data_IF_902343371424
#
_entry.id   IF_902343371424
#
_cell.length_a   1.000
_cell.length_b   1.000
_cell.length_c   1.000
_cell.angle_alpha   90.00
_cell.angle_beta   90.00
_cell.angle_gamma   90.00
#
_symmetry.space_group_name_H-M   'P 1'
#
loop_
_entity.id
_entity.type
_entity.pdbx_description
1 polymer ?
#
# COMPACT_ATOMS: atom_id res chain seq x y z
N UNK A 1 27.44 12.85 -7.53
CA UNK A 1 26.29 12.84 -7.87
C UNK A 1 25.79 11.92 -8.80
N UNK A 2 26.22 12.06 -10.11
CA UNK A 2 25.83 11.07 -11.20
C UNK A 2 25.79 9.76 -10.53
N UNK A 3 27.22 9.18 -10.05
CA UNK A 3 27.66 7.51 -9.60
C UNK A 3 25.97 8.02 -8.41
N UNK A 4 25.58 8.61 -7.67
CA UNK A 4 24.59 8.07 -6.88
C UNK A 4 23.07 8.24 -7.41
N UNK A 5 23.03 8.76 -8.09
CA UNK A 5 21.81 8.87 -8.75
C UNK A 5 22.15 7.17 -9.74
N UNK A 6 22.99 6.61 -10.23
CA UNK A 6 23.19 4.95 -11.13
C UNK A 6 22.77 4.30 -9.75
N UNK A 7 23.67 4.43 -8.56
CA UNK A 7 23.72 3.79 -7.87
C UNK A 7 22.18 3.47 -6.99
N UNK A 8 21.17 4.28 -7.26
CA UNK A 8 19.62 4.62 -5.99
C UNK A 8 19.44 3.87 -7.20
N UNK A 9 19.05 3.89 -8.77
CA UNK A 9 18.66 3.36 -9.53
C UNK A 9 19.07 1.43 -9.57
N UNK A 10 20.24 1.43 -9.92
CA UNK A 10 20.64 -0.09 -9.98
C UNK A 10 19.75 -0.77 -8.72
N UNK A 11 19.94 -0.36 -7.82
CA UNK A 11 19.44 -1.08 -6.22
C UNK A 11 18.08 -1.46 -6.10
N UNK A 12 17.60 -0.18 -6.53
CA UNK A 12 16.22 -0.16 -6.71
C UNK A 12 15.44 -1.30 -7.82
N UNK A 13 16.06 -1.65 -9.15
CA UNK A 13 15.57 -2.19 -10.28
C UNK A 13 16.47 -3.73 -9.47
N UNK A 14 17.58 -4.32 -8.74
CA UNK A 14 18.02 -4.88 -8.09
C UNK A 14 16.74 -5.76 -6.85
N UNK A 15 16.05 -5.00 -5.93
CA UNK A 15 15.03 -4.94 -5.12
C UNK A 15 14.23 -5.59 -5.79
N UNK A 16 13.77 -5.14 -6.88
CA UNK A 16 12.53 -4.83 -8.17
C UNK A 16 12.68 -7.01 -8.34
N UNK A 17 13.99 -6.71 -8.99
CA UNK A 17 14.38 -8.34 -9.70
C UNK A 17 14.26 -9.13 -8.79
N UNK A 18 14.60 -9.12 -7.33
CA UNK A 18 15.03 -10.15 -5.57
C UNK A 18 13.47 -10.09 -5.36
N UNK A 19 13.05 -9.88 -6.00
CA UNK A 19 11.02 -9.84 -4.97
C UNK A 19 10.28 -10.61 -5.68
N UNK A 20 10.27 -11.74 -5.29
CA UNK A 20 9.14 -12.74 -6.02
C UNK A 20 8.33 -13.01 -4.89
N UNK A 21 7.13 -12.93 -5.18
CA UNK A 21 5.91 -13.12 -4.31
C UNK A 21 5.94 -14.54 -4.09
N UNK A 22 6.53 -15.13 -2.85
CA UNK A 22 6.53 -16.21 -2.44
C UNK A 22 4.94 -17.00 -2.19
N UNK A 23 4.20 -16.13 -2.86
CA UNK A 23 2.04 -16.39 -3.00
C UNK A 23 2.57 -17.47 -4.63
N UNK A 24 2.53 -18.47 -4.41
CA UNK A 24 2.64 -19.52 -5.36
C UNK A 24 0.94 -19.43 -6.20
N UNK A 25 0.86 -18.57 -7.11
CA UNK A 25 -0.33 -18.12 -7.51
C UNK A 25 -1.53 -18.13 -6.41
N UNK A 26 -2.46 -17.34 -6.92
CA UNK A 26 -3.42 -16.58 -6.03
C UNK A 26 -4.04 -18.08 -4.81
N UNK A 27 -4.18 -18.35 -3.65
CA UNK A 27 -5.21 -18.78 -3.20
C UNK A 27 -6.05 -18.19 -3.25
N UNK A 28 -7.15 -17.83 -4.01
CA UNK A 28 -8.17 -16.82 -4.41
C UNK A 28 -9.30 -16.81 -2.46
N UNK A 29 -9.36 -15.89 -2.13
CA UNK A 29 -10.45 -16.49 -1.15
C UNK A 29 -11.79 -16.40 -1.55
N UNK A 30 -12.05 -17.29 -0.94
CA UNK A 30 -13.88 -17.85 -1.55
C UNK A 30 -14.47 -18.49 -0.02
N UNK A 31 -14.88 -17.46 0.73
CA UNK A 31 -15.43 -17.85 2.20
C UNK A 31 -16.34 -16.59 2.57
N UNK A 32 -17.50 -17.01 2.01
CA UNK A 32 -18.63 -15.57 2.54
C UNK A 32 -20.00 -16.01 2.77
N UNK A 33 -21.27 -15.25 3.05
CA UNK A 33 -22.16 -15.34 3.09
C UNK A 33 -23.13 -14.75 1.81
N UNK A 34 -23.73 -15.75 1.23
CA UNK A 34 -24.79 -15.94 -0.09
C UNK A 34 -26.03 -16.35 -0.35
N UNK A 35 -26.74 -15.39 -0.06
CA UNK A 35 -28.42 -15.24 -0.44
C UNK A 35 -28.53 -15.21 -1.70
N UNK A 36 -29.07 -17.10 -2.49
CA UNK A 36 -29.02 -17.02 -3.39
C UNK A 36 -30.57 -17.42 -3.98
N UNK A 37 -30.85 -17.86 -5.75
CA UNK A 37 -31.55 -18.51 -6.26
C UNK A 37 -30.75 -18.91 -7.23
N UNK A 38 -31.78 -20.03 -7.76
CA UNK A 38 -30.83 -20.63 -9.54
C UNK A 38 -31.85 -19.93 -10.47
N UNK A 39 -30.89 -19.02 -11.23
CA UNK A 39 -31.14 -18.90 -12.44
C UNK A 39 -30.91 -19.21 -13.72
N UNK A 40 -31.91 -19.84 -14.71
CA UNK A 40 -31.36 -20.08 -15.87
C UNK A 40 -31.19 -19.21 -17.49
N UNK A 41 -30.09 -19.60 -18.05
CA UNK A 41 -30.05 -18.63 -19.57
C UNK A 41 -29.75 -17.27 -18.83
N UNK A 42 -30.11 -16.24 -19.94
CA UNK A 42 -29.81 -14.66 -19.90
C UNK A 42 -30.43 -14.11 -18.58
N UNK A 43 -29.66 -13.82 -17.45
CA UNK A 43 -30.42 -13.50 -16.07
C UNK A 43 -30.09 -11.84 -15.98
N UNK A 44 -30.46 -11.33 -15.09
CA UNK A 44 -30.33 -9.56 -15.03
C UNK A 44 -30.83 -9.88 -13.10
N UNK A 45 -29.67 -9.56 -12.34
CA UNK A 45 -29.86 -9.36 -11.21
C UNK A 45 -29.92 -7.37 -10.68
N UNK A 46 -31.28 -7.28 -9.97
CA UNK A 46 -30.51 -5.67 -9.43
C UNK A 46 -30.74 -5.67 -7.98
N UNK A 47 -29.86 -4.94 -7.53
CA UNK A 47 -30.61 -4.33 -5.81
C UNK A 47 -30.08 -2.90 -5.72
N UNK A 48 -30.64 -2.53 -5.03
CA UNK A 48 -30.24 -1.13 -3.93
C UNK A 48 -29.96 -1.57 -2.80
N UNK A 49 -28.34 -1.61 -2.43
CA UNK A 49 -27.88 -1.17 -1.19
C UNK A 49 -27.56 -0.12 -0.44
N UNK A 50 -28.72 0.18 0.95
CA UNK A 50 -29.12 1.09 1.02
C UNK A 50 -28.28 1.19 2.58
N UNK A 51 -27.44 0.24 3.40
CA UNK A 51 -26.44 0.85 3.94
C UNK A 51 -25.43 -0.64 4.09
N UNK A 52 -24.33 -0.47 4.86
CA UNK A 52 -23.16 -1.37 4.95
C UNK A 52 -22.54 -0.66 6.18
N UNK A 53 -23.05 -1.44 7.11
CA UNK A 53 -22.27 -1.26 8.76
C UNK A 53 -21.10 -2.17 9.13
N UNK A 54 -20.82 -1.89 10.33
CA UNK A 54 -19.30 -3.14 10.84
C UNK A 54 -18.73 -3.59 9.93
N UNK A 55 -18.28 -3.04 9.31
CA UNK A 55 -16.94 -3.87 7.92
C UNK A 55 -15.90 -3.24 8.51
N UNK A 56 -14.88 -4.17 7.97
CA UNK A 56 -13.66 -3.58 7.20
C UNK A 56 -13.85 -2.63 6.06
N UNK A 57 -13.09 -1.69 5.80
CA UNK A 57 -12.75 -0.91 4.29
C UNK A 57 -13.02 -1.50 3.20
N UNK A 58 -12.14 -3.04 3.38
CA UNK A 58 -12.73 -4.45 2.42
C UNK A 58 -13.76 -5.19 2.10
N UNK A 59 -14.66 -4.58 3.38
CA UNK A 59 -15.81 -5.79 3.32
C UNK A 59 -16.51 -5.38 1.86
N UNK A 60 -17.05 -6.44 1.29
CA UNK A 60 -17.79 -6.69 0.38
C UNK A 60 -19.22 -7.08 0.71
N UNK A 61 -20.09 -5.80 -0.13
CA UNK A 61 -21.43 -6.51 -0.30
C UNK A 61 -21.99 -5.96 -1.82
N UNK A 62 -22.44 -6.91 -2.17
CA UNK A 62 -22.58 -6.44 -4.15
C UNK A 62 -23.92 -8.19 -4.09
N UNK A 63 -23.60 -8.31 -5.73
CA UNK A 63 -24.72 -9.56 -6.53
C UNK A 63 -23.34 -10.11 -6.92
N UNK A 64 -24.03 -11.65 -7.21
CA UNK A 64 -23.01 -12.19 -7.45
C UNK A 64 -23.52 -13.47 -8.43
N UNK A 65 -23.26 -13.89 -9.70
CA UNK A 65 -23.57 -14.94 -10.82
C UNK A 65 -22.49 -16.10 -10.53
N UNK A 66 -22.80 -17.54 -10.02
CA UNK A 66 -22.14 -18.41 -9.50
C UNK A 66 -22.63 -19.65 -10.19
N UNK A 67 -21.24 -20.24 -10.17
CA UNK A 67 -21.59 -21.91 -11.11
C UNK A 67 -22.35 -23.18 -9.91
N UNK A 68 -22.04 -22.35 -8.63
CA UNK A 68 -22.70 -23.06 -7.34
C UNK A 68 -22.48 -22.66 -5.93
N UNK A 69 -22.71 -23.46 -5.25
CA UNK A 69 -22.45 -22.94 -3.83
C UNK A 69 -20.83 -23.81 -3.54
N UNK A 70 -20.13 -24.01 -4.13
CA UNK A 70 -18.98 -24.95 -3.76
C UNK A 70 -18.50 -23.95 -3.42
N UNK A 71 -17.05 -23.80 -2.44
CA UNK A 71 -15.62 -23.22 -2.50
C UNK A 71 -14.48 -23.48 -3.89
N UNK A 72 -14.33 -22.70 -4.35
CA UNK A 72 -13.76 -22.70 -5.94
C UNK A 72 -14.53 -22.21 -6.58
N UNK A 73 -15.56 -22.28 -7.08
CA UNK A 73 -16.83 -22.38 -8.34
C UNK A 73 -16.66 -21.08 -8.96
N UNK A 74 -16.62 -21.16 -10.32
CA UNK A 74 -16.55 -20.15 -11.19
C UNK A 74 -17.31 -18.91 -10.67
N UNK A 75 -17.03 -17.74 -10.94
CA UNK A 75 -18.04 -16.60 -10.31
C UNK A 75 -17.51 -15.30 -11.00
N UNK A 76 -19.14 -14.15 -11.31
CA UNK A 76 -18.62 -13.16 -11.49
C UNK A 76 -19.32 -12.13 -10.32
N UNK A 77 -18.90 -11.01 -9.58
CA UNK A 77 -19.02 -10.35 -8.46
C UNK A 77 -19.28 -8.88 -9.24
N UNK A 78 -20.00 -8.16 -8.50
CA UNK A 78 -20.14 -6.99 -8.48
C UNK A 78 -20.32 -6.81 -7.54
N UNK A 79 -19.95 -5.68 -6.65
CA UNK A 79 -19.21 -5.32 -5.33
C UNK A 79 -19.46 -3.99 -5.09
N UNK A 80 -19.97 -3.69 -3.71
CA UNK A 80 -19.80 -1.69 -3.24
C UNK A 80 -18.50 -2.67 -1.88
N UNK A 81 -17.59 -1.50 -1.77
CA UNK A 81 -16.82 -1.72 -0.82
C UNK A 81 -16.54 -0.23 0.14
N UNK A 82 -16.53 -0.54 1.31
CA UNK A 82 -16.76 0.79 2.14
C UNK A 82 -15.35 1.60 2.02
N UNK A 83 -14.54 1.57 1.85
CA UNK A 83 -12.84 2.38 1.53
C UNK A 83 -12.95 2.54 -0.16
N UNK A 84 -12.85 1.56 -0.93
CA UNK A 84 -12.54 1.50 -2.47
C UNK A 84 -13.72 1.67 -3.31
N UNK A 85 -14.94 2.07 -3.39
CA UNK A 85 -16.14 2.00 -4.01
C UNK A 85 -16.13 0.89 -4.53
N UNK A 86 -17.05 0.88 -5.93
CA UNK A 86 -17.54 -0.10 -6.89
C UNK A 86 -16.38 -1.17 -7.79
N UNK A 87 -16.50 -2.27 -7.46
CA UNK A 87 -15.51 -3.53 -7.76
C UNK A 87 -16.13 -4.36 -8.36
N UNK A 88 -15.39 -4.91 -9.79
CA UNK A 88 -16.67 -5.78 -10.28
C UNK A 88 -15.08 -7.46 -10.70
N UNK A 89 -15.43 -8.62 -10.40
CA UNK A 89 -14.91 -9.39 -10.30
C UNK A 89 -15.18 -10.75 -10.90
N UNK A 90 -14.06 -11.38 -11.84
CA UNK A 90 -14.31 -12.41 -12.27
C UNK A 90 -13.82 -13.90 -11.58
N UNK A 91 -13.98 -14.61 -11.46
CA UNK A 91 -13.37 -16.36 -10.48
C UNK A 91 -13.35 -16.84 -11.84
N UNK A 92 -11.76 -17.04 -12.10
CA UNK A 92 -11.47 -17.88 -13.55
C UNK A 92 -10.88 -17.21 -14.74
N UNK A 93 -11.04 -15.42 -14.67
CA UNK A 93 -9.82 -14.47 -14.87
C UNK A 93 -8.95 -13.58 -13.93
N UNK A 94 -7.99 -13.22 -14.30
CA UNK A 94 -7.19 -12.43 -14.04
C UNK A 94 -7.85 -10.53 -14.04
N UNK A 95 -9.26 -10.31 -14.30
CA UNK A 95 -9.32 -9.09 -14.29
C UNK A 95 -10.50 -8.73 -13.18
N UNK A 96 -9.90 -7.63 -12.37
CA UNK A 96 -10.64 -7.02 -11.70
C UNK A 96 -10.84 -5.48 -12.51
N UNK A 97 -12.30 -5.00 -12.42
CA UNK A 97 -12.82 -3.43 -12.93
C UNK A 97 -12.90 -3.18 -12.00
N UNK A 98 -12.86 -1.50 -11.97
CA UNK A 98 -12.93 -0.49 -11.18
C UNK A 98 -13.80 0.23 -11.79
N UNK A 99 -15.26 0.67 -10.53
CA UNK A 99 -16.22 1.39 -11.16
C UNK A 99 -16.10 2.67 -10.33
N UNK A 100 -17.01 3.43 -10.00
CA UNK A 100 -16.86 4.75 -8.86
C UNK A 100 -16.20 4.33 -7.28
N UNK A 101 -14.87 5.04 -7.54
CA UNK A 101 -14.02 4.49 -6.26
C UNK A 101 -14.46 5.62 -4.91
N UNK A 102 -15.80 6.30 -5.47
CA UNK A 102 -16.29 7.30 -3.93
C UNK A 102 -17.71 6.64 -3.75
N UNK A 103 -17.91 5.80 -4.26
CA UNK A 103 -19.72 5.04 -4.24
C UNK A 103 -19.59 4.88 -2.89
N UNK A 104 -20.39 5.01 -2.16
CA UNK A 104 -20.92 4.42 -0.81
C UNK A 104 -22.46 4.38 -0.51
N UNK A 105 -22.95 3.71 0.26
CA UNK A 105 -24.31 3.18 0.33
C UNK A 105 -25.64 4.61 0.74
N UNK A 106 -26.51 4.51 0.27
CA UNK A 106 -27.52 3.86 -0.70
C UNK A 106 -27.13 4.18 -2.08
N UNK A 107 -26.42 2.91 -2.69
CA UNK A 107 -26.10 2.43 -4.31
C UNK A 107 -26.47 1.46 -4.99
N UNK A 108 -27.03 1.66 -6.22
CA UNK A 108 -27.52 0.96 -6.82
C UNK A 108 -26.46 -0.54 -7.93
N UNK A 109 -26.38 -1.50 -7.48
CA UNK A 109 -25.58 -2.66 -8.74
C UNK A 109 -26.79 -3.59 -9.42
N UNK A 110 -26.58 -3.73 -10.49
CA UNK A 110 -27.16 -4.26 -11.76
C UNK A 110 -26.04 -5.32 -11.85
N UNK A 111 -25.75 -6.50 -12.18
CA UNK A 111 -25.10 -7.60 -12.82
C UNK A 111 -25.97 -8.09 -13.86
N UNK A 112 -25.76 -8.28 -15.06
CA UNK A 112 -26.13 -8.70 -16.14
C UNK A 112 -25.41 -9.49 -17.26
N UNK A 113 -25.73 -10.95 -17.10
CA UNK A 113 -25.49 -12.26 -17.90
C UNK A 113 -26.22 -12.29 -19.59
N UNK A 114 -25.76 -11.81 -20.43
CA UNK A 114 -26.05 -12.23 -22.13
C UNK A 114 -25.49 -13.26 -22.79
N UNK A 115 -25.68 -14.70 -23.00
CA UNK A 115 -24.89 -15.13 -23.77
C UNK A 115 -23.76 -15.41 -22.90
N UNK A 116 -22.80 -15.28 -23.55
CA UNK A 116 -21.46 -15.93 -22.74
C UNK A 116 -20.71 -14.34 -22.13
N UNK A 117 -21.27 -13.38 -21.78
CA UNK A 117 -20.86 -12.17 -21.50
C UNK A 117 -21.55 -11.64 -19.87
N UNK A 118 -20.34 -11.59 -19.04
CA UNK A 118 -21.18 -10.66 -17.35
C UNK A 118 -21.20 -9.45 -17.70
N UNK A 119 -22.18 -8.25 -17.94
CA UNK A 119 -21.96 -7.03 -17.91
C UNK A 119 -22.11 -6.38 -16.14
N UNK A 120 -21.52 -5.60 -15.71
CA UNK A 120 -21.45 -5.39 -14.45
C UNK A 120 -22.28 -3.40 -14.75
N UNK A 121 -23.03 -2.78 -13.98
CA UNK A 121 -23.79 -1.70 -14.15
C UNK A 121 -23.53 -1.33 -12.82
N UNK A 122 -23.30 0.38 -12.14
CA UNK A 122 -23.44 0.69 -11.52
C UNK A 122 -24.86 2.01 -11.15
N UNK A 123 -24.93 2.63 -10.22
CA UNK A 123 -25.92 3.67 -10.34
C UNK A 123 -26.02 4.43 -8.93
N UNK A 124 -26.24 5.85 -8.72
CA UNK A 124 -26.57 6.54 -7.54
C UNK A 124 -28.09 6.65 -7.50
N UNK A 125 -28.98 6.66 -8.92
CA UNK A 125 -30.33 7.25 -8.39
C UNK A 125 -31.32 5.80 -8.74
N UNK A 126 -30.48 4.34 -9.34
CA UNK A 126 -31.49 3.48 -10.25
C UNK A 126 -32.14 4.15 -11.33
N UNK A 127 -31.81 5.38 -11.85
CA UNK A 127 -32.27 5.63 -13.04
C UNK A 127 -30.99 5.86 -14.34
N UNK A 128 -30.23 6.64 -13.66
CA UNK A 128 -29.12 6.73 -14.30
C UNK A 128 -27.78 5.68 -14.59
N UNK A 129 -27.33 4.73 -15.39
CA UNK A 129 -26.52 3.38 -15.25
C UNK A 129 -25.42 3.59 -16.14
N UNK A 130 -24.35 3.58 -15.60
CA UNK A 130 -22.68 3.51 -15.83
C UNK A 130 -22.54 2.34 -15.87
N UNK A 131 -22.17 1.67 -16.51
CA UNK A 131 -20.78 0.25 -17.15
C UNK A 131 -19.97 0.48 -16.34
N UNK A 132 -19.73 -0.14 -15.55
CA UNK A 132 -18.61 -1.10 -14.89
C UNK A 132 -17.74 -1.54 -15.30
N UNK A 133 -18.28 -2.57 -16.39
CA UNK A 133 -17.59 -3.73 -17.50
C UNK A 133 -18.11 -4.43 -17.81
N UNK A 134 -17.68 -5.06 -18.47
CA UNK A 134 -17.95 -6.65 -19.16
C UNK A 134 -16.79 -7.64 -19.11
N UNK A 135 -17.14 -8.90 -18.57
CA UNK A 135 -16.23 -9.95 -18.30
C UNK A 135 -16.61 -11.42 -19.26
N UNK A 136 -16.10 -12.22 -19.50
CA UNK A 136 -16.29 -13.40 -20.12
C UNK A 136 -17.51 -14.08 -18.76
N UNK A 137 -18.44 -15.78 -19.27
CA UNK A 137 -18.52 -15.80 -18.19
C UNK A 137 -18.25 -17.23 -18.15
N UNK A 138 -16.71 -17.33 -17.69
CA UNK A 138 -15.86 -18.38 -17.87
C UNK A 138 -16.58 -19.55 -17.09
N UNK A 139 -16.94 -20.54 -17.29
CA UNK A 139 -17.52 -21.63 -16.14
C UNK A 139 -18.25 -21.79 -15.41
N UNK A 140 -19.82 -20.31 -15.74
CA UNK A 140 -20.75 -20.28 -15.77
C UNK A 140 -21.62 -21.36 -16.64
N UNK A 141 -22.38 -22.44 -15.88
CA UNK A 141 -23.81 -23.14 -16.34
C UNK A 141 -24.62 -22.10 -17.17
N UNK A 142 -25.44 -23.06 -17.89
CA UNK A 142 -26.65 -22.82 -18.19
C UNK A 142 -27.56 -21.85 -17.23
N UNK A 143 -27.60 -23.32 -15.64
CA UNK A 143 -28.32 -22.63 -15.04
C UNK A 143 -27.54 -22.36 -13.73
N UNK A 144 -27.31 -21.01 -13.20
CA UNK A 144 -26.20 -20.39 -12.25
C UNK A 144 -27.43 -20.01 -11.15
N UNK A 145 -26.58 -19.88 -9.86
CA UNK A 145 -26.48 -19.40 -8.62
C UNK A 145 -26.52 -17.59 -9.16
N UNK A 146 -28.00 -17.07 -8.43
CA UNK A 146 -27.64 -15.45 -8.79
C UNK A 146 -28.42 -14.85 -7.42
N UNK A 147 -27.29 -14.37 -7.29
CA UNK A 147 -28.03 -13.10 -6.02
C UNK A 147 -26.93 -12.41 -5.15
N UNK A 148 -27.23 -11.91 -3.76
CA UNK A 148 -26.63 -11.00 -3.07
C UNK A 148 -25.33 -11.56 -2.02
N UNK A 149 -24.64 -11.32 -1.61
CA UNK A 149 -23.52 -11.55 -1.02
C UNK A 149 -22.73 -10.53 -0.06
N UNK A 150 -22.46 -11.06 1.04
CA UNK A 150 -21.41 -10.34 2.20
C UNK A 150 -20.59 -10.94 2.31
N UNK A 151 -19.47 -10.39 2.60
CA UNK A 151 -17.90 -10.98 3.14
C UNK A 151 -17.25 -9.84 3.78
N UNK A 152 -16.50 -9.99 4.75
CA UNK A 152 -16.42 -9.05 5.94
C UNK A 152 -14.76 -10.18 6.07
N UNK A 153 -13.57 -9.13 5.67
CA UNK A 153 -12.02 -9.34 5.68
C UNK A 153 -12.03 -9.36 7.28
N UNK A 154 -10.93 -10.58 7.51
CA UNK A 154 -10.14 -10.46 8.93
C UNK A 154 -9.44 -8.91 8.78
N UNK A 155 -9.41 -8.16 10.14
CA UNK A 155 -8.52 -7.30 10.07
C UNK A 155 -7.52 -7.83 10.63
N UNK A 156 -6.52 -8.04 10.21
CA UNK A 156 -4.88 -7.67 10.68
C UNK A 156 -4.52 -6.81 11.45
N UNK A 157 -4.22 -6.63 12.80
CA UNK A 157 -2.81 -6.09 13.50
C UNK A 157 -1.41 -5.96 13.44
N UNK A 158 -0.41 -5.58 12.87
CA UNK A 158 0.91 -5.87 12.60
C UNK A 158 1.58 -5.37 13.51
N UNK A 159 2.30 -5.60 14.45
CA UNK A 159 3.33 -5.10 15.34
C UNK A 159 4.68 -5.47 15.21
N UNK A 160 6.00 -4.55 14.98
CA UNK A 160 7.24 -5.08 14.48
C UNK A 160 8.05 -5.55 15.88
N UNK A 161 8.41 -6.69 16.26
CA UNK A 161 8.82 -7.60 17.23
C UNK A 161 9.86 -7.69 17.70
N UNK A 162 10.72 -7.00 16.39
CA UNK A 162 12.18 -7.19 16.31
C UNK A 162 13.13 -7.58 15.27
N UNK A 163 14.21 -7.80 15.02
CA UNK A 163 14.37 -8.19 13.57
C UNK A 163 13.60 -9.60 13.03
N UNK A 164 13.31 -9.79 12.01
CA UNK A 164 12.47 -10.85 11.53
C UNK A 164 11.34 -11.83 11.97
N UNK A 165 10.41 -11.02 13.38
CA UNK A 165 9.86 -10.99 13.71
C UNK A 165 8.75 -10.19 13.75
N UNK A 166 7.79 -10.39 13.32
CA UNK A 166 6.47 -8.94 13.15
C UNK A 166 5.47 -10.50 14.02
N UNK A 167 4.93 -9.80 15.04
CA UNK A 167 3.76 -10.47 15.63
C UNK A 167 2.32 -9.69 15.35
N UNK A 168 1.66 -10.25 14.76
CA UNK A 168 0.51 -10.44 14.21
C UNK A 168 -0.94 -10.93 14.70
N UNK A 169 -1.66 -10.18 15.46
CA UNK A 169 -3.47 -10.72 15.37
C UNK A 169 -4.22 -10.44 14.35
N UNK A 170 -5.12 -11.84 13.90
CA UNK A 170 -6.07 -11.31 13.14
C UNK A 170 -7.45 -11.32 14.22
N UNK A 171 -8.22 -10.38 13.89
CA UNK A 171 -9.31 -10.27 14.50
C UNK A 171 -10.65 -10.86 13.08
N UNK A 172 -11.19 -11.22 13.51
CA UNK A 172 -12.99 -11.75 12.33
C UNK A 172 -13.41 -10.45 12.83
N UNK A 173 -14.05 -9.86 11.39
CA UNK A 173 -14.89 -9.03 11.07
C UNK A 173 -16.20 -9.84 10.75
N UNK A 174 -17.12 -9.06 10.95
CA UNK A 174 -18.86 -9.35 10.35
C UNK A 174 -19.27 -7.88 9.95
N UNK A 175 -19.62 -8.47 8.36
CA UNK A 175 -19.99 -7.02 7.43
C UNK A 175 -21.80 -7.21 7.34
N UNK A 176 -22.38 -6.38 7.80
CA UNK A 176 -23.50 -6.42 7.74
C UNK A 176 -24.07 -5.50 6.16
N UNK A 177 -24.76 -5.61 5.30
CA UNK A 177 -25.22 -4.96 4.33
C UNK A 177 -26.69 -4.88 4.22
N UNK A 178 -27.80 -3.75 3.70
CA UNK A 178 -29.17 -4.27 4.02
C UNK A 178 -29.64 -3.61 2.16
N UNK A 179 -29.94 -4.71 1.78
CA UNK A 179 -30.41 -4.62 0.54
C UNK A 179 -31.69 -4.42 0.16
N UNK A 180 -32.57 -3.49 -0.32
CA UNK A 180 -33.98 -3.78 -0.88
C UNK A 180 -34.23 -3.87 -2.42
N UNK A 181 -35.24 -3.62 -3.03
CA UNK A 181 -35.35 -3.34 -4.52
C UNK A 181 -34.92 -4.78 -5.12
N UNK A 182 -34.23 -6.07 -4.47
CA UNK A 182 -33.70 -7.24 -5.17
C UNK A 182 -34.38 -7.81 -5.98
N UNK A 183 -34.40 -7.41 -7.48
CA UNK A 183 -34.84 -8.29 -8.63
C UNK A 183 -33.85 -8.93 -9.45
N UNK A 184 -34.00 -10.96 -9.61
CA UNK A 184 -33.66 -11.44 -10.72
C UNK A 184 -34.37 -11.99 -11.59
N UNK A 185 -34.25 -11.72 -12.75
CA UNK A 185 -34.85 -12.17 -13.78
C UNK A 185 -34.63 -12.59 -14.69
N UNK A 186 -34.91 -13.77 -15.01
CA UNK A 186 -34.45 -15.00 -16.17
C UNK A 186 -34.95 -14.90 -17.44
N UNK A 187 -34.32 -15.32 -18.42
CA UNK A 187 -35.00 -15.75 -19.61
C UNK A 187 -35.82 -16.81 -20.15
N UNK A 188 -35.31 -17.94 -19.20
CA UNK A 188 -35.65 -19.38 -18.88
C UNK A 188 -36.33 -19.53 -17.54
N UNK A 189 -37.25 -20.38 -17.91
CA UNK A 189 -37.82 -21.32 -16.23
C UNK A 189 -36.51 -21.88 -15.57
N UNK A 190 -36.62 -21.03 -14.82
CA UNK A 190 -35.35 -21.74 -12.98
C UNK A 190 -35.87 -22.94 -12.28
N UNK A 191 -35.24 -24.41 -12.01
CA UNK A 191 -35.65 -25.30 -10.90
C UNK A 191 -36.11 -24.46 -9.89
N UNK A 192 -37.34 -24.88 -9.14
CA UNK A 192 -38.46 -24.31 -8.13
C UNK A 192 -37.26 -24.12 -6.71
N UNK A 193 -36.87 -22.94 -6.55
CA UNK A 193 -36.16 -22.96 -5.01
C UNK A 193 -36.57 -23.28 -3.93
N UNK A 194 -36.04 -24.38 -2.93
CA UNK A 194 -36.43 -24.30 -2.00
C UNK A 194 -36.77 -22.60 -0.92
N UNK A 195 -37.50 -22.55 -0.28
CA UNK A 195 -37.55 -21.26 0.74
C UNK A 195 -38.50 -20.62 0.62
N UNK A 196 -38.77 -19.40 1.52
CA UNK A 196 -39.68 -18.16 0.79
C UNK A 196 -39.00 -17.50 -0.10
N UNK A 197 -39.77 -17.44 -1.06
CA UNK A 197 -40.00 -16.40 -2.44
C UNK A 197 -38.37 -17.51 -3.59
N UNK A 198 -37.95 -18.36 -2.83
CA UNK A 198 -36.89 -19.44 -3.37
C UNK A 198 -35.44 -18.56 -2.77
N UNK A 199 -35.61 -17.99 -2.00
CA UNK A 199 -33.92 -17.05 -1.67
C UNK A 199 -33.58 -17.75 -0.94
N UNK A 200 -32.44 -18.63 -0.71
CA UNK A 200 -31.57 -19.04 0.10
C UNK A 200 -30.20 -18.59 0.59
N UNK A 201 -29.94 -19.17 1.83
CA UNK A 201 -28.56 -18.58 2.76
C UNK A 201 -27.64 -19.40 2.49
N UNK A 202 -26.58 -19.60 2.11
CA UNK A 202 -25.53 -20.80 1.95
C UNK A 202 -24.55 -19.74 2.43
N UNK A 203 -23.57 -20.42 3.21
CA UNK A 203 -22.09 -19.88 3.91
C UNK A 203 -21.05 -20.70 2.82
N UNK A 204 -20.58 -20.23 2.54
CA UNK A 204 -19.64 -20.34 1.33
C UNK A 204 -18.52 -20.63 1.81
N UNK A 205 -17.89 -21.88 1.99
CA UNK A 205 -16.96 -22.19 2.74
C UNK A 205 -15.58 -22.12 1.84
N UNK A 206 -14.53 -21.34 1.99
CA UNK A 206 -13.24 -21.50 1.50
C UNK A 206 -12.46 -23.03 1.80
N UNK A 207 -12.14 -23.44 0.27
CA UNK A 207 -11.29 -24.86 0.44
C UNK A 207 -10.23 -24.86 0.91
N UNK A 208 -10.01 -26.18 1.46
CA UNK A 208 -8.56 -26.34 2.33
C UNK A 208 -7.16 -25.35 1.17
N UNK A 209 -6.92 -24.75 1.82
CA UNK A 209 -5.48 -24.31 1.03
C UNK A 209 -4.47 -25.58 1.28
N UNK A 210 -2.99 -25.27 0.40
CA UNK A 210 -1.78 -26.33 0.61
C UNK A 210 -1.73 -26.60 1.89
N UNK A 211 -0.89 -27.83 2.32
CA UNK A 211 0.04 -28.40 3.79
C UNK A 211 0.05 -27.24 4.20
N UNK A 212 0.07 -26.83 5.21
CA UNK A 212 0.53 -25.67 6.20
C UNK A 212 0.67 -24.35 6.01
N UNK A 213 -0.46 -23.88 5.35
CA UNK A 213 -1.57 -22.98 5.27
C UNK A 213 -2.04 -22.84 6.69
N UNK A 214 -2.12 -21.62 7.11
CA UNK A 214 -3.26 -21.72 8.75
C UNK A 214 -4.48 -21.78 7.83
N UNK A 215 -5.11 -22.20 8.75
CA UNK A 215 -6.77 -22.50 8.15
C UNK A 215 -7.57 -20.66 8.55
N UNK A 216 -8.08 -20.27 7.50
CA UNK A 216 -9.25 -19.30 7.41
C UNK A 216 -10.15 -19.75 7.82
N UNK A 217 -10.60 -18.58 9.12
CA UNK A 217 -12.10 -19.04 9.71
C UNK A 217 -13.33 -18.81 8.81
N UNK A 218 -13.98 -19.92 9.12
CA UNK A 218 -15.27 -20.14 8.40
C UNK A 218 -15.97 -18.83 8.17
N UNK A 219 -16.47 -18.86 6.84
CA UNK A 219 -17.72 -18.16 6.59
C UNK A 219 -18.94 -18.10 7.64
N UNK A 220 -19.37 -17.28 7.93
CA UNK A 220 -20.35 -17.36 8.53
C UNK A 220 -21.50 -16.26 8.27
N UNK A 221 -22.78 -16.51 7.97
CA UNK A 221 -23.74 -15.77 7.63
C UNK A 221 -24.86 -15.70 8.28
N UNK A 222 -25.46 -14.49 8.36
CA UNK A 222 -26.93 -14.66 8.83
C UNK A 222 -28.29 -13.62 7.75
N UNK A 223 -28.96 -14.30 7.23
CA UNK A 223 -30.07 -13.51 6.61
C UNK A 223 -31.91 -12.99 7.81
N UNK A 224 -31.65 -12.24 7.77
CA UNK A 224 -33.26 -11.56 8.45
C UNK A 224 -33.63 -11.06 7.07
N UNK A 225 -34.92 -11.22 6.81
CA UNK A 225 -35.92 -10.70 6.24
C UNK A 225 -36.88 -9.81 6.70
N UNK A 226 -36.98 -8.73 6.22
CA UNK A 226 -38.59 -8.04 6.59
C UNK A 226 -39.30 -7.22 5.23
N UNK A 227 -40.19 -7.79 5.13
CA UNK A 227 -41.20 -7.75 3.49
C UNK A 227 -40.34 -7.72 2.35
N UNK A 228 -39.63 -6.47 1.97
CA UNK A 228 -38.92 -6.66 0.39
C UNK A 228 -37.15 -6.16 0.49
N UNK A 229 -37.22 -6.03 1.96
CA UNK A 229 -35.74 -5.88 2.48
C UNK A 229 -34.69 -7.09 3.03
N UNK A 230 -33.31 -7.09 2.62
CA UNK A 230 -32.57 -8.62 2.81
C UNK A 230 -31.78 -7.67 3.89
N UNK A 231 -31.61 -8.20 5.08
CA UNK A 231 -30.34 -7.90 5.94
C UNK A 231 -29.56 -8.83 6.17
N UNK A 232 -28.02 -8.89 5.94
CA UNK A 232 -27.15 -9.88 5.23
C UNK A 232 -26.19 -9.65 6.08
N UNK A 233 -26.00 -10.77 7.65
CA UNK A 233 -24.40 -10.14 7.55
C UNK A 233 -23.46 -11.45 7.16
N UNK A 234 -22.01 -11.29 7.09
CA UNK A 234 -21.59 -11.85 6.42
C UNK A 234 -19.84 -11.86 7.07
N UNK A 235 -19.25 -12.92 7.45
CA UNK A 235 -17.98 -12.59 7.45
C UNK A 235 -17.27 -13.44 6.52
N UNK A 236 -15.48 -13.31 6.62
CA UNK A 236 -14.96 -14.53 5.51
C UNK A 236 -14.41 -12.79 3.93
N UNK A 237 -13.76 -13.50 3.03
CA UNK A 237 -13.34 -13.02 2.08
C UNK A 237 -13.71 -13.80 0.79
N UNK A 238 -13.48 -12.49 -0.64
CA UNK A 238 -13.73 -12.80 -1.56
C UNK A 238 -12.65 -12.65 -2.49
N UNK A 239 -11.91 -13.20 -3.66
CA UNK A 239 -11.21 -13.04 -4.15
C UNK A 239 -9.76 -13.05 -4.00
N UNK A 240 -8.22 -12.01 -4.07
CA UNK A 240 -7.27 -12.33 -4.07
C UNK A 240 -6.86 -11.88 -2.47
N UNK A 241 -5.80 -12.89 -1.69
CA UNK A 241 -5.56 -12.57 -0.34
C UNK A 241 -4.86 -11.26 -0.49
N UNK A 242 -5.52 -10.50 0.25
CA UNK A 242 -4.96 -8.86 0.16
C UNK A 242 -5.17 -7.85 -0.05
N UNK A 243 -6.48 -8.06 -0.42
CA UNK A 243 -7.70 -6.87 -0.92
C UNK A 243 -8.51 -6.99 0.28
N UNK A 244 -8.28 -7.41 1.13
CA UNK A 244 -8.94 -7.37 2.23
C UNK A 244 -9.01 -8.78 3.53
N UNK A 245 -7.53 -9.09 3.13
CA UNK A 245 -7.46 -10.33 4.22
C UNK A 245 -6.20 -10.12 5.08
N UNK A 246 -5.70 -10.91 5.55
CA UNK A 246 -4.61 -10.84 6.70
C UNK A 246 -3.50 -10.11 6.20
N UNK A 247 -3.37 -9.77 5.17
CA UNK A 247 -2.19 -9.27 4.29
C UNK A 247 -2.27 -7.57 4.05
N UNK A 248 -3.23 -6.98 4.64
CA UNK A 248 -3.03 -5.54 4.56
C UNK A 248 -2.31 -4.69 5.02
N UNK A 249 -2.39 -4.98 6.13
CA UNK A 249 -1.26 -4.07 7.14
C UNK A 249 -0.04 -4.77 7.15
N UNK A 250 0.56 -6.14 6.47
CA UNK A 250 1.55 -6.74 6.34
C UNK A 250 1.98 -6.81 4.97
N UNK A 251 1.35 -5.83 3.91
CA UNK A 251 1.70 -6.21 2.20
C UNK A 251 2.59 -5.18 2.22
N UNK A 252 3.65 -5.60 1.44
CA UNK A 252 4.92 -4.76 1.33
C UNK A 252 4.36 -3.78 0.66
N UNK A 253 5.20 -2.57 0.77
CA UNK A 253 4.83 -1.23 0.29
C UNK A 253 5.71 -1.03 -0.94
N UNK A 254 4.92 -1.54 -2.39
CA UNK A 254 5.45 -1.57 -3.20
C UNK A 254 6.61 -0.31 -3.92
N UNK A 255 6.14 0.46 -3.32
CA UNK A 255 6.23 2.28 -3.45
C UNK A 255 7.66 2.73 -2.75
N UNK A 256 7.69 1.61 -1.59
CA UNK A 256 8.75 1.84 -0.30
C UNK A 256 10.11 1.22 -1.06
N UNK A 257 9.65 -0.17 -1.55
CA UNK A 257 10.45 -0.97 -2.03
C UNK A 257 11.34 -1.30 -3.67
N UNK A 258 10.81 -0.30 -4.12
CA UNK A 258 11.92 0.86 -5.56
C UNK A 258 12.47 2.11 -4.74
N UNK A 259 12.22 2.38 -3.84
CA UNK A 259 12.85 3.37 -3.18
C UNK A 259 14.52 2.91 -2.14
N UNK A 260 14.22 1.62 -2.07
CA UNK A 260 15.70 1.00 -1.39
C UNK A 260 16.45 1.08 -1.19
N UNK A 261 16.95 1.24 -2.88
CA UNK A 261 18.22 1.66 -3.21
C UNK A 261 18.71 3.63 -2.70
N UNK A 262 17.81 4.19 -1.90
CA UNK A 262 18.10 5.38 -1.12
C UNK A 262 18.57 5.09 -0.32
N UNK A 263 18.95 3.69 0.38
CA UNK A 263 19.44 3.46 1.74
C UNK A 263 20.89 3.42 1.13
N UNK A 264 21.78 3.09 0.12
CA UNK A 264 23.03 2.51 0.32
C UNK A 264 23.63 4.14 -0.41
N UNK A 265 22.46 5.22 -1.35
CA UNK A 265 22.70 6.69 -1.43
C UNK A 265 23.24 7.36 -0.41
N UNK A 266 22.66 7.06 0.52
CA UNK A 266 22.51 7.73 1.96
C UNK A 266 24.48 7.81 2.46
N UNK A 267 24.75 6.72 1.84
CA UNK A 267 26.59 6.71 2.20
C UNK A 267 27.06 8.16 1.20
N UNK A 268 26.63 7.97 -0.37
CA UNK A 268 27.31 8.70 -0.95
C UNK A 268 27.04 10.10 -0.78
N UNK A 269 26.18 10.29 -0.06
CA UNK A 269 25.67 11.94 0.48
C UNK A 269 26.49 12.05 1.54
N UNK A 270 26.50 11.38 1.94
CA UNK A 270 27.12 11.33 3.57
C UNK A 270 28.64 11.65 2.82
N UNK A 271 29.31 11.19 2.43
CA UNK A 271 30.76 11.19 1.69
C UNK A 271 30.55 12.68 1.17
N UNK A 272 30.07 13.08 0.25
CA UNK A 272 29.81 14.76 -0.35
C UNK A 272 29.41 15.69 0.73
N UNK A 273 28.66 15.56 1.57
CA UNK A 273 27.96 16.70 2.33
C UNK A 273 29.38 16.69 2.95
N UNK A 274 30.39 15.85 3.76
CA UNK A 274 31.23 15.87 4.55
C UNK A 274 32.58 16.31 3.87
N UNK A 275 32.99 15.75 3.09
CA UNK A 275 34.03 15.97 1.88
C UNK A 275 33.71 17.61 1.23
N UNK A 276 32.64 18.09 0.78
CA UNK A 276 31.87 19.46 0.41
C UNK A 276 32.95 20.54 1.62
N UNK A 277 33.01 20.38 2.85
CA UNK A 277 33.90 21.13 3.64
C UNK A 277 34.91 21.13 3.96
N UNK A 278 35.22 20.09 4.39
CA UNK A 278 36.70 19.37 5.05
C UNK A 278 37.31 19.12 3.92
N UNK A 279 37.39 19.09 2.63
CA UNK A 279 38.29 18.81 1.40
C UNK A 279 39.14 20.52 1.57
N UNK A 280 38.46 21.52 1.67
CA UNK A 280 38.73 22.81 1.96
C UNK A 280 39.70 23.14 3.22
N UNK A 281 39.51 22.62 4.12
CA UNK A 281 40.56 22.36 5.81
C UNK A 281 41.59 21.62 5.46
N UNK A 282 41.38 20.74 4.54
CA UNK A 282 42.45 19.92 4.18
C UNK A 282 43.82 20.28 2.80
N UNK A 283 43.17 21.21 2.07
CA UNK A 283 43.72 21.78 1.01
C UNK A 283 44.33 23.42 1.42
N UNK A 284 43.97 23.21 2.80
CA UNK A 284 43.86 24.84 3.13
C UNK A 284 43.11 26.49 2.54
N UNK A 285 43.02 25.93 1.28
CA UNK A 285 41.77 27.08 0.41
C UNK A 285 40.91 27.55 1.19
N UNK A 286 40.78 27.02 2.25
CA UNK A 286 39.55 27.67 3.20
C UNK A 286 40.07 29.71 3.69
N UNK A 287 41.32 29.46 3.76
CA UNK A 287 42.10 30.63 3.91
C UNK A 287 42.21 31.69 2.91
N UNK A 288 42.66 31.36 2.25
CA UNK A 288 41.83 31.98 0.37
C UNK A 288 40.61 32.70 0.06
N UNK A 289 39.59 31.51 0.67
CA UNK A 289 38.28 31.69 0.78
C UNK A 289 37.75 32.98 1.49
N UNK A 290 38.35 33.02 2.63
CA UNK A 290 37.67 33.74 3.88
C UNK A 290 38.63 35.55 3.20
N UNK A 291 39.87 35.19 2.60
CA UNK A 291 40.56 36.42 2.13
C UNK A 291 39.43 37.19 1.12
N UNK A 292 39.01 36.60 0.22
CA UNK A 292 38.16 37.03 -0.43
C UNK A 292 36.94 37.21 -0.40
N UNK A 293 35.98 36.83 1.28
CA UNK A 293 34.73 36.76 1.71
C UNK A 293 34.83 36.66 3.09
N UNK A 294 35.12 38.14 3.70
CA UNK A 294 35.27 38.04 5.13
C UNK A 294 33.71 37.43 6.05
N UNK A 295 32.64 37.20 5.27
CA UNK A 295 31.69 36.83 5.81
C UNK A 295 30.84 35.38 5.68
N UNK A 296 32.29 34.83 6.61
CA UNK A 296 31.88 32.89 7.14
C UNK A 296 31.14 32.40 6.79
N UNK A 297 29.85 33.33 7.35
CA UNK A 297 28.27 32.81 7.24
C UNK A 297 28.00 32.57 6.00
N UNK A 298 28.16 33.89 5.59
CA UNK A 298 27.48 33.65 3.75
C UNK A 298 28.07 32.79 3.32
N UNK A 299 29.78 32.12 3.22
CA UNK A 299 30.01 31.03 2.55
C UNK A 299 29.13 29.71 2.89
N UNK A 300 29.06 29.58 3.87
CA UNK A 300 28.60 28.37 4.91
C UNK A 300 27.16 27.98 3.79
N UNK A 301 26.52 29.31 4.60
CA UNK A 301 24.94 29.12 3.67
C UNK A 301 24.67 29.15 2.34
N UNK A 302 25.78 29.24 1.66
CA UNK A 302 26.35 29.44 0.09
C UNK A 302 26.55 27.98 -0.51
N UNK A 303 27.55 27.42 0.14
CA UNK A 303 27.59 25.85 0.38
C UNK A 303 26.48 25.14 0.63
N UNK A 304 26.02 25.51 1.34
CA UNK A 304 24.36 24.43 2.40
C UNK A 304 23.66 24.36 1.05
N UNK A 305 23.34 25.52 0.29
CA UNK A 305 22.05 25.88 -0.59
C UNK A 305 22.61 25.35 -1.71
N UNK A 306 24.28 25.18 -2.32
CA UNK A 306 24.26 24.30 -3.23
C UNK A 306 24.26 22.81 -2.95
N UNK A 307 25.11 22.20 -2.20
CA UNK A 307 25.11 21.08 -1.87
C UNK A 307 23.50 20.28 -1.65
N UNK A 308 22.37 20.96 -0.57
CA UNK A 308 21.29 20.89 -1.01
C UNK A 308 20.25 20.83 -2.24
N UNK A 309 20.62 22.19 -2.63
CA UNK A 309 19.82 21.96 -4.18
C UNK A 309 19.96 21.25 -5.20
N UNK A 310 21.53 20.55 -5.19
CA UNK A 310 21.79 19.70 -6.05
C UNK A 310 21.62 18.24 -5.58
N UNK A 311 21.96 17.91 -4.03
CA UNK A 311 21.34 16.70 -3.83
C UNK A 311 19.95 16.54 -4.03
N UNK A 312 18.96 17.44 -3.94
CA UNK A 312 17.62 17.30 -3.90
C UNK A 312 17.45 16.77 -4.97
N UNK A 313 17.86 17.80 -6.17
CA UNK A 313 17.63 17.29 -7.81
C UNK A 313 18.03 16.27 -8.04
N UNK A 314 19.11 15.95 -8.03
CA UNK A 314 19.67 14.15 -8.08
C UNK A 314 18.91 13.37 -7.31
N UNK A 315 18.85 13.08 -6.30
CA UNK A 315 17.93 12.34 -5.93
C UNK A 315 16.38 12.46 -6.24
N UNK A 316 15.75 13.69 -6.65
CA UNK A 316 14.17 13.62 -7.17
C UNK A 316 14.32 13.06 -8.37
N UNK A 317 15.39 13.16 -9.19
CA UNK A 317 15.77 12.67 -10.50
C UNK A 317 15.62 10.94 -10.32
N UNK A 318 16.82 10.84 -8.85
CA UNK A 318 17.23 8.88 -9.09
C UNK A 318 15.86 8.94 -8.72
N UNK A 319 14.74 9.08 -7.52
CA UNK A 319 13.86 8.18 -7.23
C UNK A 319 12.57 7.77 -8.04
N UNK A 320 12.23 9.00 -8.94
CA UNK A 320 11.38 8.89 -10.19
C UNK A 320 12.36 7.75 -11.17
N UNK A 321 13.20 8.12 -11.53
CA UNK A 321 13.60 7.13 -12.57
C UNK A 321 13.73 5.69 -11.90
N UNK A 322 14.14 5.23 -11.06
CA UNK A 322 13.95 3.97 -9.95
C UNK A 322 12.45 3.63 -9.65
N UNK A 323 11.45 4.36 -9.81
CA UNK A 323 10.46 3.75 -9.67
C UNK A 323 10.03 3.64 -11.08
N UNK A 324 10.18 4.43 -12.01
CA UNK A 324 9.14 4.18 -13.39
C UNK A 324 9.87 2.72 -13.97
N UNK A 325 11.33 2.66 -13.74
CA UNK A 325 11.93 1.60 -14.44
C UNK A 325 11.71 0.36 -12.71
N UNK A 326 11.30 0.45 -12.03
CA UNK A 326 10.83 -1.10 -11.45
C UNK A 326 9.25 -1.26 -11.29
N UNK A 327 8.52 -0.29 -12.03
CA UNK A 327 7.58 -0.90 -12.41
C UNK A 327 7.13 -2.07 -13.37
N UNK A 328 7.37 -1.92 -14.72
CA UNK A 328 7.47 -3.00 -15.39
C UNK A 328 7.77 -4.50 -14.84
N UNK A 329 9.25 -4.72 -13.74
CA UNK A 329 9.81 -5.54 -13.09
C UNK A 329 9.31 -6.29 -11.56
N UNK A 330 8.28 -5.15 -11.41
CA UNK A 330 7.52 -5.55 -10.17
C UNK A 330 6.13 -6.27 -10.82
N UNK A 331 6.01 -5.63 -12.05
CA UNK A 331 4.67 -6.68 -12.44
C UNK A 331 5.00 -8.01 -12.70
N UNK A 332 6.27 -8.18 -13.69
CA UNK A 332 6.71 -9.66 -14.26
C UNK A 332 6.86 -10.60 -12.57
N UNK A 333 7.09 -9.65 -11.44
CA UNK A 333 7.20 -10.83 -10.26
C UNK A 333 5.79 -10.43 -9.58
N UNK A 334 4.43 -10.73 -10.20
CA UNK A 334 3.42 -10.57 -9.52
C UNK A 334 2.99 -9.92 -8.30
N UNK A 335 3.72 -8.54 -8.15
CA UNK A 335 2.92 -7.04 -7.76
C UNK A 335 2.34 -6.33 -8.66
N UNK A 336 1.76 -6.93 -9.04
CA UNK A 336 0.42 -6.33 -10.25
C UNK A 336 -0.95 -6.57 -9.49
N UNK A 337 -1.62 -5.87 -10.20
CA UNK A 337 -3.12 -5.70 -10.23
C UNK A 337 -3.78 -7.41 -10.18
N UNK A 338 -4.35 -7.79 -9.32
CA UNK A 338 -5.42 -7.22 -8.70
C UNK A 338 -4.88 -7.18 -7.27
N UNK A 339 -3.93 -7.83 -6.59
CA UNK A 339 -2.97 -7.88 -5.44
C UNK A 339 -2.54 -6.91 -4.69
N UNK A 340 -1.77 -5.97 -6.12
CA UNK A 340 -1.57 -4.76 -5.48
C UNK A 340 -1.24 -3.26 -6.35
N UNK A 341 -1.97 -2.73 -5.58
CA UNK A 341 -2.53 -1.64 -6.31
C UNK A 341 -1.52 -0.34 -7.01
N UNK A 342 -1.54 -0.91 -8.27
CA UNK A 342 -0.08 0.06 -8.78
C UNK A 342 -0.86 1.61 -8.85
N UNK A 343 -0.14 2.65 -8.87
CA UNK A 343 -0.29 4.20 -7.96
C UNK A 343 0.41 4.67 -9.41
N UNK A 344 0.13 5.55 -10.45
CA UNK A 344 0.90 6.94 -11.28
C UNK A 344 1.62 7.20 -10.41
N UNK A 345 2.87 7.81 -10.75
CA UNK A 345 3.81 9.08 -10.59
C UNK A 345 2.75 10.16 -9.72
N UNK A 346 1.48 10.50 -10.50
CA UNK A 346 0.95 11.46 -10.10
C UNK A 346 -0.16 11.31 -8.49
N UNK A 347 0.27 10.13 -8.08
CA UNK A 347 -0.63 9.68 -7.23
C UNK A 347 0.10 11.02 -5.85
N UNK A 348 -1.10 11.34 -5.08
CA UNK A 348 -0.31 11.83 -4.18
C UNK A 348 0.40 11.70 -3.35
N UNK A 349 0.19 9.58 -2.90
CA UNK A 349 1.46 9.20 -2.32
C UNK A 349 2.56 9.06 -2.53
N UNK A 350 2.70 8.70 -3.56
CA UNK A 350 3.80 8.43 -4.76
C UNK A 350 4.86 9.76 -4.95
N UNK A 351 4.05 10.81 -5.06
CA UNK A 351 4.48 12.36 -5.50
C UNK A 351 5.25 12.30 -4.06
N UNK A 352 4.59 12.24 -3.07
CA UNK A 352 5.32 12.57 -1.25
C UNK A 352 6.08 11.63 -1.58
N UNK A 353 6.18 10.60 -1.42
CA UNK A 353 7.48 9.55 -1.77
C UNK A 353 8.56 9.58 -2.36
N UNK A 354 8.44 10.21 -3.45
CA UNK A 354 9.47 10.54 -4.53
C UNK A 354 10.13 12.14 -4.01
N UNK A 355 9.21 13.18 -3.60
CA UNK A 355 9.72 14.85 -3.28
C UNK A 355 10.37 14.62 -1.83
N UNK A 356 9.54 13.76 -0.76
CA UNK A 356 10.10 13.47 0.27
C UNK A 356 11.35 12.80 0.44
N UNK A 357 11.28 11.65 -0.20
CA UNK A 357 12.74 10.97 -0.58
C UNK A 357 13.85 11.71 -0.74
N UNK A 358 13.61 12.67 -1.77
CA UNK A 358 14.60 13.52 -2.39
C UNK A 358 15.00 14.80 -0.95
N UNK A 359 13.91 15.39 -0.37
CA UNK A 359 14.43 16.36 0.57
C UNK A 359 15.16 15.24 1.81
N UNK A 360 14.54 14.33 2.37
CA UNK A 360 15.25 13.40 3.34
C UNK A 360 17.13 13.44 2.40
N UNK A 361 17.38 12.97 1.63
CA UNK A 361 18.62 12.74 0.98
C UNK A 361 19.65 14.53 0.88
N UNK A 362 18.56 15.52 0.77
CA UNK A 362 19.32 17.06 0.82
C UNK A 362 19.12 17.37 2.40
N UNK A 363 18.66 16.48 3.68
CA UNK A 363 18.67 17.13 4.40
C UNK A 363 19.62 16.24 5.67
N UNK A 364 19.80 14.93 4.98
CA UNK A 364 21.55 14.50 5.31
C UNK A 364 22.25 15.22 4.61
N UNK A 365 22.55 15.35 3.22
CA UNK A 365 23.65 16.28 3.05
C UNK A 365 24.38 17.29 3.91
N UNK A 366 22.58 18.10 3.75
CA UNK A 366 22.90 18.93 4.90
C UNK A 366 23.92 19.15 6.32
N UNK A 367 23.19 17.90 7.01
CA UNK A 367 23.44 17.62 8.57
C UNK A 367 24.74 17.25 8.24
N UNK A 368 25.36 16.35 7.10
CA UNK A 368 26.85 15.75 6.97
C UNK A 368 27.50 17.22 6.64
N UNK A 369 27.67 17.97 6.34
CA UNK A 369 27.55 19.33 5.80
C UNK A 369 28.33 19.70 7.46
N UNK A 370 27.53 20.11 8.13
CA UNK A 370 27.36 20.52 9.31
C UNK A 370 28.18 20.06 10.53
N UNK A 371 28.25 18.34 9.99
CA UNK A 371 29.25 17.97 11.35
C UNK A 371 30.25 17.79 10.73
N UNK A 372 31.13 18.18 9.42
CA UNK A 372 32.03 17.97 8.78
C UNK A 372 32.84 19.32 8.98
N UNK A 373 32.01 20.68 8.88
CA UNK A 373 32.22 21.71 10.12
C UNK A 373 32.61 21.54 11.58
N UNK A 374 31.98 20.68 11.93
CA UNK A 374 31.95 20.92 13.48
C UNK A 374 33.31 20.15 14.02
N UNK A 375 33.51 19.39 13.12
CA UNK A 375 34.60 17.58 13.05
C UNK A 375 36.19 18.51 12.98
N UNK A 376 35.70 18.88 11.80
CA UNK A 376 36.93 19.26 10.85
C UNK A 376 37.91 17.98 10.16
N UNK A 377 37.01 16.89 10.60
CA UNK A 377 38.32 15.85 10.41
C UNK A 377 37.68 14.72 9.47
N UNK A 378 37.67 14.73 8.18
CA UNK A 378 36.66 13.68 7.70
C UNK A 378 36.78 12.67 7.87
N UNK A 379 37.33 11.37 8.31
CA UNK A 379 37.61 10.07 8.66
C UNK A 379 36.50 10.42 9.64
N UNK A 380 36.52 10.84 11.00
CA UNK A 380 36.16 11.29 12.02
C UNK A 380 34.22 12.01 11.40
N UNK A 381 34.46 12.48 10.97
CA UNK A 381 32.81 12.74 10.70
C UNK A 381 31.85 11.70 10.35
N UNK A 382 32.78 11.28 9.12
CA UNK A 382 31.94 10.20 8.15
C UNK A 382 31.80 8.84 9.24
N UNK A 383 32.90 8.90 10.15
CA UNK A 383 32.64 7.45 11.47
C UNK A 383 31.64 7.80 12.20
N UNK A 384 31.45 9.24 12.46
CA UNK A 384 30.42 9.81 13.61
C UNK A 384 29.26 9.47 12.78
N UNK A 385 28.64 9.64 11.53
CA UNK A 385 27.52 9.90 10.87
C UNK A 385 27.40 8.13 10.40
N UNK A 386 28.22 7.60 10.26
CA UNK A 386 28.17 6.16 9.94
C UNK A 386 27.36 5.71 11.07
N UNK A 387 27.91 6.11 12.34
CA UNK A 387 27.84 5.17 13.64
C UNK A 387 26.05 5.72 13.97
N UNK A 388 26.02 6.95 13.73
CA UNK A 388 24.34 7.41 14.35
C UNK A 388 23.48 6.81 13.20
N UNK A 389 23.63 6.90 11.63
CA UNK A 389 22.43 6.87 10.72
C UNK A 389 22.33 5.24 10.83
N UNK A 390 23.57 4.30 10.96
CA UNK A 390 23.49 2.62 10.71
C UNK A 390 23.87 2.02 11.76
N UNK A 391 25.13 2.09 12.43
CA UNK A 391 25.23 1.28 13.58
C UNK A 391 24.27 1.21 14.74
N UNK A 392 23.99 2.46 15.30
CA UNK A 392 22.57 2.41 16.10
C UNK A 392 21.73 2.00 15.77
N UNK A 393 21.02 2.21 14.75
CA UNK A 393 19.60 1.57 14.48
C UNK A 393 20.12 0.08 13.98
N UNK A 394 20.98 -0.40 13.70
CA UNK A 394 21.58 -2.19 13.65
C UNK A 394 21.22 -2.30 15.11
N UNK A 395 22.33 -1.93 16.01
CA UNK A 395 22.68 -2.36 17.29
C UNK A 395 20.74 -2.78 17.77
N UNK A 396 20.27 -1.38 18.17
CA UNK A 396 18.96 -1.39 18.46
C UNK A 396 17.66 -1.99 18.32
N UNK A 397 17.93 -2.52 16.59
CA UNK A 397 17.11 -4.22 16.04
C UNK A 397 17.45 -5.42 16.74
N UNK A 398 18.62 -5.44 17.09
CA UNK A 398 18.96 -6.92 17.70
C UNK A 398 19.15 -6.79 19.33
N UNK A 399 18.85 -5.55 20.12
CA UNK A 399 18.79 -5.13 21.27
C UNK A 399 17.69 -5.64 21.59
N UNK A 400 16.73 -5.00 21.33
CA UNK A 400 15.18 -5.16 21.62
C UNK A 400 14.01 -4.14 20.87
N UNK A 401 12.96 -4.56 20.81
CA UNK A 401 11.41 -3.72 20.11
C UNK A 401 11.68 -2.39 20.76
N UNK A 402 11.69 -2.36 22.09
CA UNK A 402 12.13 -0.81 22.85
C UNK A 402 12.76 0.10 21.65
N UNK A 403 14.30 -0.49 21.91
CA UNK A 403 15.42 0.16 21.44
C UNK A 403 14.91 0.44 19.96
N UNK A 404 14.49 -0.35 18.96
CA UNK A 404 14.45 -0.17 18.10
C UNK A 404 13.63 0.98 17.57
N UNK A 405 11.80 0.93 18.20
CA UNK A 405 11.34 1.53 17.93
C UNK A 405 11.26 3.09 18.82
N UNK A 406 12.19 3.23 19.70
CA UNK A 406 12.63 4.28 20.34
C UNK A 406 14.04 5.49 19.36
N UNK A 407 14.52 4.54 18.57
CA UNK A 407 15.90 5.02 18.42
C UNK A 407 15.18 5.54 16.50
N UNK A 408 13.96 4.15 16.23
CA UNK A 408 13.33 4.88 14.52
C UNK A 408 12.33 6.17 14.79
N UNK A 409 12.11 6.48 16.22
CA UNK A 409 11.37 7.68 16.02
C UNK A 409 12.33 8.93 16.74
N UNK A 410 13.29 8.65 17.87
CA UNK A 410 13.49 9.66 18.22
C UNK A 410 15.01 10.44 17.76
N UNK A 411 15.50 9.60 16.32
CA UNK A 411 17.06 9.71 15.76
C UNK A 411 16.87 9.88 14.52
N UNK A 412 17.90 11.10 13.63
CA UNK A 412 17.98 11.10 12.40
C UNK A 412 17.20 10.29 11.13
N UNK A 413 17.35 8.71 11.55
CA UNK A 413 16.75 7.73 10.90
C UNK A 413 15.46 7.65 10.60
N UNK A 414 14.43 8.75 11.57
CA UNK A 414 12.98 8.15 11.41
C UNK A 414 12.69 8.88 10.39
N UNK A 415 13.63 10.13 9.68
CA UNK A 415 13.32 10.64 8.29
C UNK A 415 13.08 10.08 7.06
N UNK A 416 13.58 8.92 7.70
CA UNK A 416 13.19 7.34 5.96
C UNK A 416 12.30 7.10 6.32
N UNK A 417 11.22 7.06 7.16
CA UNK A 417 9.59 7.07 7.39
C UNK A 417 9.04 7.73 6.19
N UNK A 418 9.21 8.49 5.60
CA UNK A 418 9.09 9.47 4.53
C UNK A 418 8.30 8.70 3.14
N UNK A 419 9.51 7.57 2.64
CA UNK A 419 9.07 6.70 1.32
C UNK A 419 7.99 5.83 1.55
N UNK A 420 7.36 5.90 3.12
CA UNK A 420 6.03 4.85 3.41
C UNK A 420 4.67 5.32 2.79
N UNK A 421 4.73 4.69 1.69
CA UNK A 421 2.97 4.74 1.18
C UNK A 421 1.77 4.39 2.10
N UNK A 422 2.03 3.39 2.65
CA UNK A 422 0.69 3.19 3.62
C UNK A 422 2.03 2.48 5.04
N UNK A 423 0.96 2.54 6.57
CA UNK A 423 1.42 2.10 7.41
C UNK A 423 1.94 0.36 7.68
N UNK A 424 3.42 0.27 7.86
CA UNK A 424 3.80 -1.13 7.32
C UNK A 424 3.52 -2.08 9.19
N UNK A 425 3.20 -0.92 9.92
CA UNK A 425 2.68 -1.42 11.25
C UNK A 425 2.54 -0.11 12.46
N UNK A 426 1.36 -0.50 13.15
CA UNK A 426 0.56 0.31 13.72
C UNK A 426 1.22 1.39 14.60
N UNK A 427 2.55 0.97 14.46
CA UNK A 427 3.47 1.08 15.93
C UNK A 427 4.78 1.93 14.69
N UNK A 428 4.99 2.27 13.90
CA UNK A 428 5.54 2.95 12.84
C UNK A 428 5.80 4.56 13.07
N UNK A 429 6.46 5.14 13.00
CA UNK A 429 6.40 6.81 12.82
C UNK A 429 5.53 7.34 11.76
N UNK A 430 4.98 8.50 11.78
CA UNK A 430 4.18 8.92 10.23
C UNK A 430 5.30 9.67 9.73
N UNK A 431 5.17 9.79 8.42
CA UNK A 431 6.21 10.18 6.92
C UNK A 431 6.47 11.51 7.81
N UNK A 432 5.72 12.49 7.97
CA UNK A 432 6.18 13.55 8.18
C UNK A 432 7.16 13.99 9.40
N UNK A 433 6.11 12.85 10.56
CA UNK A 433 6.84 13.06 11.82
C UNK A 433 8.41 12.77 11.66
N UNK A 434 8.26 11.73 11.33
CA UNK A 434 10.40 10.94 10.74
C UNK A 434 10.59 12.12 9.96
N UNK A 435 10.13 12.79 8.89
CA UNK A 435 10.78 14.27 8.16
C UNK A 435 11.45 15.20 9.04
N UNK A 436 10.08 15.54 10.18
CA UNK A 436 10.35 16.85 11.05
C UNK A 436 11.48 16.21 12.08
N UNK A 437 11.91 15.17 12.41
CA UNK A 437 13.06 14.80 13.35
C UNK A 437 14.21 15.05 12.82
N UNK A 438 14.14 14.43 11.54
CA UNK A 438 15.60 14.99 10.63
C UNK A 438 15.82 15.72 10.71
N UNK A 439 14.79 17.33 10.34
CA UNK A 439 15.08 18.50 10.21
C UNK A 439 15.41 19.11 10.90
N UNK A 440 14.96 18.85 12.38
CA UNK A 440 15.20 19.42 13.49
C UNK A 440 16.70 19.05 13.87
N UNK A 441 17.19 17.87 13.75
CA UNK A 441 18.66 17.29 13.77
C UNK A 441 19.51 18.51 12.94
N UNK A 442 18.92 18.35 11.48
CA UNK A 442 19.93 19.46 10.71
C UNK A 442 19.98 20.47 11.42
N UNK A 443 18.87 20.99 11.73
CA UNK A 443 18.84 22.81 11.89
C UNK A 443 19.17 23.04 13.61
N UNK A 444 19.57 22.01 14.29
CA UNK A 444 20.64 21.99 15.54
C UNK A 444 21.58 22.38 14.29
N UNK A 445 22.24 21.20 13.97
CA UNK A 445 23.77 20.70 13.69
C UNK A 445 23.67 21.97 13.35
N UNK A 446 23.57 22.84 12.01
CA UNK A 446 24.01 23.99 11.57
C UNK A 446 23.63 25.10 12.31
N UNK A 447 22.65 25.10 13.11
CA UNK A 447 23.26 26.50 14.41
C UNK A 447 24.42 26.72 14.53
N UNK A 448 24.79 25.06 15.17
CA UNK A 448 26.23 24.79 15.83
C UNK A 448 26.98 25.24 14.90
N UNK A 449 27.42 24.61 13.68
CA UNK A 449 28.11 25.33 12.70
C UNK A 449 28.41 26.82 12.24
N UNK A 450 27.56 27.23 12.41
CA UNK A 450 27.65 28.84 11.98
C UNK A 450 27.96 29.33 13.45
N UNK A 451 27.41 28.72 14.44
CA UNK A 451 27.72 29.01 15.74
C UNK A 451 29.41 29.30 15.75
N UNK A 452 30.05 27.92 15.85
CA UNK A 452 31.07 27.48 15.96
C UNK A 452 32.35 28.00 15.23
N UNK A 453 31.65 28.63 13.63
CA UNK A 453 32.94 29.31 12.79
C UNK A 453 32.75 31.25 13.14
N UNK A 454 31.54 31.61 13.71
CA UNK A 454 31.72 32.92 14.29
C UNK A 454 32.65 32.54 15.28
N UNK A 455 32.96 32.19 16.08
CA UNK A 455 33.70 32.19 17.45
C UNK A 455 35.46 31.59 17.38
N UNK A 456 35.60 30.72 16.16
CA UNK A 456 36.95 29.98 15.94
C UNK A 456 37.72 30.90 15.03
N UNK A 457 38.42 31.61 15.18
CA UNK A 457 39.67 31.46 14.10
C UNK A 457 40.27 30.66 13.54
N UNK A 458 40.51 30.72 12.22
CA UNK A 458 40.56 29.91 11.19
C UNK A 458 42.02 29.31 11.24
#
# INVERSE_FOLDING_TARGET
LLATVALVVLIGVLTAEGGHTSYGGPARMDGFAFVHRPAAGDVTVTARLTGQADSAPWAKAGLMLRSGTAGGAPSVSLMLTPGHGVRMQARGGTEELTGSGRAAAPYWLRLSRSGHEVTGWESADGRTWRKVGTVPDTGLPATAEAGMFVASPETATSHWAGPGKVVGAARATTGRAVFDQVTATSAAAAPAASGADGWQLTDVVQPPGPPGTQPVAAASGTLHRTGRTFTVTGSGDLGSPGVGGVGQDGQEDTVASTLSGVQIGVFAVIALGVLAMTSEYRTRTIRTTFTVSPHRGRVLAAKAVVVAAGVFAAGLVACAVSYVVSLPIQRRNGYGPPLFTQRSLTDPLVLRAVVGTAAFLALIALLSLAVGVIVRRTAAAVILLFTVLVVIPLVAQVTSVGADLWVGRTTPVAGAAIRQTQPLFENAIGPWQGLGVLAAYTAVALGAAFWLQRRRDA
#
